data_IF_538708686132
#
_entry.id   IF_538708686132
#
_cell.length_a   1.000
_cell.length_b   1.000
_cell.length_c   1.000
_cell.angle_alpha   90.00
_cell.angle_beta   90.00
_cell.angle_gamma   90.00
#
_symmetry.space_group_name_H-M   'P 1'
#
loop_
_entity.id
_entity.type
_entity.pdbx_description
1 polymer ?
#
# COMPACT_ATOMS: atom_id res chain seq x y z
N UNK A 1 10.68 2.47 5.64
CA UNK A 1 10.76 0.83 5.67
C UNK A 1 11.94 -0.55 5.46
N UNK A 2 13.19 -0.06 4.78
CA UNK A 2 14.32 -1.16 4.86
C UNK A 2 14.51 -1.06 6.26
N UNK A 3 14.27 0.08 7.64
CA UNK A 3 15.13 -0.01 8.98
C UNK A 3 13.29 -0.89 9.61
N UNK A 4 12.33 -0.98 8.80
CA UNK A 4 11.32 -1.52 10.09
C UNK A 4 11.67 -3.18 9.75
N UNK A 5 11.72 -3.11 8.22
CA UNK A 5 12.42 -5.13 8.14
C UNK A 5 13.07 -5.54 8.45
N UNK A 6 14.33 -4.71 8.94
CA UNK A 6 15.57 -5.23 9.79
C UNK A 6 14.71 -5.32 11.16
N UNK A 7 14.20 -4.64 11.44
CA UNK A 7 13.78 -4.72 13.26
C UNK A 7 12.77 -6.10 13.39
N UNK A 8 11.80 -6.36 12.27
CA UNK A 8 10.78 -7.40 11.91
C UNK A 8 11.96 -8.78 11.88
N UNK A 9 12.93 -8.43 11.06
CA UNK A 9 13.79 -9.43 10.81
C UNK A 9 14.72 -9.57 12.34
N UNK A 10 14.91 -9.06 13.45
CA UNK A 10 15.37 -9.02 14.17
C UNK A 10 14.71 -10.30 15.18
N UNK A 11 13.36 -10.40 15.53
CA UNK A 11 12.16 -11.18 15.72
C UNK A 11 12.00 -10.54 17.18
N UNK A 12 12.13 -9.10 17.37
CA UNK A 12 11.77 -9.05 18.61
C UNK A 12 10.39 -8.46 18.69
N UNK A 13 9.54 -8.43 17.69
CA UNK A 13 7.77 -7.99 17.58
C UNK A 13 7.51 -9.61 17.28
N UNK A 14 8.50 -10.63 17.04
CA UNK A 14 7.67 -11.83 16.58
C UNK A 14 7.07 -11.64 15.41
N UNK A 15 6.25 -12.61 14.83
CA UNK A 15 5.41 -12.52 13.18
C UNK A 15 4.51 -11.50 13.07
N UNK A 16 4.46 -11.01 11.94
CA UNK A 16 3.56 -9.85 11.11
C UNK A 16 2.24 -11.03 11.21
N UNK A 17 0.84 -10.78 11.55
CA UNK A 17 -0.50 -11.34 11.50
C UNK A 17 -1.25 -10.73 10.46
N UNK A 18 -1.59 -9.43 10.98
CA UNK A 18 -2.50 -8.76 10.29
C UNK A 18 -1.68 -7.11 10.26
N UNK A 19 -2.38 -6.43 8.79
CA UNK A 19 -2.23 -5.19 8.69
C UNK A 19 -3.38 -4.70 8.29
N UNK A 20 -3.43 -3.18 8.46
CA UNK A 20 -4.74 -2.24 7.95
C UNK A 20 -4.07 -1.50 7.48
N UNK A 21 -4.73 -0.93 6.41
CA UNK A 21 -4.48 0.46 5.47
C UNK A 21 -5.28 1.31 5.53
N UNK A 22 -5.27 2.54 5.78
CA UNK A 22 -5.99 3.40 5.45
C UNK A 22 -5.40 4.75 3.93
N UNK A 23 -6.18 5.27 3.64
CA UNK A 23 -5.84 6.45 2.22
C UNK A 23 -7.77 6.97 1.82
N UNK A 24 -7.59 8.07 2.50
CA UNK A 24 -8.50 8.85 2.50
C UNK A 24 -8.05 10.05 1.82
N UNK A 25 -8.23 10.24 0.52
CA UNK A 25 -7.93 11.63 -0.13
C UNK A 25 -8.86 12.40 -0.81
N UNK A 26 -9.42 13.14 -0.09
CA UNK A 26 -10.87 14.32 -0.14
C UNK A 26 -10.29 14.88 -1.84
N UNK A 27 -11.32 14.84 -2.84
CA UNK A 27 -11.36 15.50 -3.96
C UNK A 27 -12.46 15.88 -4.29
N UNK A 28 -12.87 17.18 -5.12
CA UNK A 28 -14.28 17.34 -5.16
C UNK A 28 -14.48 16.90 -6.89
N UNK A 29 -15.56 16.23 -7.26
CA UNK A 29 -16.21 15.94 -8.04
C UNK A 29 -15.63 16.92 -9.27
N UNK A 30 -14.79 17.18 -10.03
CA UNK A 30 -14.53 17.33 -10.96
C UNK A 30 -14.48 15.87 -12.13
N UNK A 31 -15.07 16.19 -13.44
CA UNK A 31 -14.86 15.06 -14.21
C UNK A 31 -13.64 15.02 -15.20
N UNK A 32 -13.25 16.89 -15.21
CA UNK A 32 -12.02 17.22 -15.96
C UNK A 32 -11.43 16.51 -15.45
N UNK A 33 -10.95 16.18 -14.40
CA UNK A 33 -9.46 16.06 -13.22
C UNK A 33 -10.05 14.55 -13.49
N UNK A 34 -8.40 14.10 -13.81
CA UNK A 34 -8.03 12.63 -13.60
C UNK A 34 -8.29 11.43 -12.81
N UNK A 35 -8.25 11.77 -11.30
CA UNK A 35 -9.18 11.33 -10.55
C UNK A 35 -10.57 10.53 -10.63
N UNK A 36 -11.23 10.96 -11.14
CA UNK A 36 -12.90 11.06 -11.69
C UNK A 36 -12.86 10.27 -13.29
N UNK A 37 -11.81 11.02 -14.19
CA UNK A 37 -12.08 10.52 -15.39
C UNK A 37 -11.69 9.23 -16.02
N UNK A 38 -12.39 8.43 -16.21
CA UNK A 38 -12.28 7.10 -17.16
C UNK A 38 -11.00 7.13 -18.07
N UNK A 39 -11.25 8.12 -19.11
CA UNK A 39 -9.71 8.64 -20.06
C UNK A 39 -8.90 8.88 -19.46
N UNK A 40 -8.51 9.33 -18.41
CA UNK A 40 -7.17 9.47 -18.03
C UNK A 40 -6.73 8.38 -16.72
N UNK A 41 -7.22 7.03 -16.77
CA UNK A 41 -7.39 6.05 -15.66
C UNK A 41 -7.37 6.30 -14.88
N UNK A 42 -8.48 6.83 -13.76
CA UNK A 42 -8.98 7.68 -12.45
C UNK A 42 -9.74 5.90 -12.23
N UNK A 43 -9.87 6.82 -10.43
CA UNK A 43 -10.12 6.01 -9.18
C UNK A 43 -8.92 5.90 -8.50
N UNK A 44 -9.75 5.60 -6.96
CA UNK A 44 -9.05 4.84 -6.44
C UNK A 44 -8.20 4.10 -5.89
N UNK A 45 -8.61 2.86 -7.09
CA UNK A 45 -7.39 1.54 -6.64
C UNK A 45 -6.05 2.17 -7.73
N UNK A 46 -6.33 2.53 -8.66
CA UNK A 46 -4.98 3.15 -9.16
C UNK A 46 -4.23 4.20 -8.69
N UNK A 47 -5.06 5.25 -7.89
CA UNK A 47 -4.08 6.18 -7.58
C UNK A 47 -3.48 6.43 -6.06
N UNK A 48 -4.34 5.57 -5.11
CA UNK A 48 -4.00 5.59 -3.88
C UNK A 48 -4.00 4.10 -3.43
N UNK A 49 -4.56 3.27 -4.30
CA UNK A 49 -4.63 2.17 -4.01
C UNK A 49 -3.08 1.33 -3.70
N UNK A 50 -2.33 1.25 -4.71
CA UNK A 50 -1.00 0.76 -5.09
C UNK A 50 -0.15 1.61 -3.77
N UNK A 51 -0.19 2.37 -3.56
CA UNK A 51 0.50 2.37 -2.15
C UNK A 51 0.62 1.75 -1.31
N UNK A 52 -1.24 1.55 -0.88
CA UNK A 52 -1.27 0.57 0.63
C UNK A 52 -1.06 -1.08 0.15
N UNK A 53 -0.94 -0.80 -1.22
CA UNK A 53 -0.96 -2.69 -1.51
C UNK A 53 0.67 -2.91 -1.87
N UNK A 54 1.40 -2.11 -2.12
CA UNK A 54 3.29 -2.21 -1.45
C UNK A 54 3.52 -2.15 -0.40
N UNK A 55 2.52 -1.48 0.80
CA UNK A 55 3.04 -1.45 1.89
C UNK A 55 2.68 -2.90 2.46
N UNK A 56 1.56 -3.58 2.06
CA UNK A 56 1.11 -4.92 2.55
C UNK A 56 2.44 -5.99 1.78
N UNK A 57 1.82 -6.13 0.49
CA UNK A 57 3.46 -6.73 -0.12
C UNK A 57 5.03 -6.83 0.65
N UNK A 58 5.25 -5.57 1.27
CA UNK A 58 6.52 -5.39 1.77
C UNK A 58 6.69 -6.10 2.63
N UNK A 59 5.62 -6.31 3.70
CA UNK A 59 5.58 -6.76 5.04
C UNK A 59 4.91 -8.32 5.08
N UNK A 60 4.05 -8.58 3.79
CA UNK A 60 4.05 -10.14 4.24
C UNK A 60 5.04 -11.31 3.46
N UNK A 61 5.28 -12.08 4.44
CA UNK A 61 5.75 -13.22 4.28
C UNK A 61 5.87 -13.75 2.25
N UNK A 62 4.52 -14.26 1.87
CA UNK A 62 4.18 -14.32 0.56
C UNK A 62 3.45 -13.40 0.34
N UNK A 63 3.01 -13.11 -1.86
CA UNK A 63 2.29 -12.86 -2.43
C UNK A 63 0.69 -13.18 -1.87
N UNK A 64 -0.25 -12.05 -1.18
CA UNK A 64 -1.63 -12.49 -1.23
C UNK A 64 -2.00 -13.16 -2.24
N UNK A 65 -2.81 -14.29 -1.90
CA UNK A 65 -3.35 -14.96 -3.03
C UNK A 65 -4.98 -15.12 -3.28
N UNK A 66 -5.52 -14.68 -1.96
CA UNK A 66 -6.59 -14.01 -1.81
C UNK A 66 -7.25 -13.25 -1.37
N UNK A 67 -8.51 -12.95 -2.50
CA UNK A 67 -8.34 -11.22 -2.52
C UNK A 67 -10.05 -11.36 -2.49
N UNK A 68 -10.63 -10.43 -0.98
CA UNK A 68 -12.21 -9.99 -1.53
C UNK A 68 -12.45 -8.63 -1.62
N UNK A 69 -12.76 -8.06 -2.24
CA UNK A 69 -13.20 -6.57 -2.43
C UNK A 69 -14.45 -6.39 -2.95
N UNK A 70 -14.92 -5.11 -2.04
CA UNK A 70 -15.88 -4.49 -3.03
C UNK A 70 -15.50 -2.53 -3.12
N UNK A 71 -16.73 -2.12 -3.86
CA UNK A 71 -16.07 -0.57 -4.02
C UNK A 71 -17.47 0.03 -4.20
N UNK A 72 -17.11 1.59 -4.20
CA UNK A 72 -18.25 2.05 -4.67
C UNK A 72 -17.71 2.76 -5.66
N UNK A 73 -18.97 3.32 -7.03
CA UNK A 73 -18.65 3.71 -8.27
C UNK A 73 -18.70 5.65 -8.08
N UNK A 74 -17.93 6.12 -8.80
CA UNK A 74 -18.25 7.20 -9.13
C UNK A 74 -18.95 7.10 -10.26
N UNK A 75 -19.71 8.81 -10.64
CA UNK A 75 -20.72 8.75 -11.66
C UNK A 75 -20.07 8.55 -12.94
N UNK A 76 -18.35 8.61 -12.89
CA UNK A 76 -17.63 8.27 -14.41
C UNK A 76 -17.66 6.92 -14.44
N UNK A 77 -18.10 6.02 -13.90
CA UNK A 77 -17.38 4.58 -13.50
C UNK A 77 -16.56 4.21 -13.08
N UNK A 78 -15.31 4.59 -12.74
CA UNK A 78 -14.66 4.72 -11.95
C UNK A 78 -14.52 4.45 -10.41
N UNK A 79 -13.59 3.73 -9.99
CA UNK A 79 -13.84 3.73 -8.30
C UNK A 79 -13.70 4.86 -7.46
N UNK A 80 -14.35 5.34 -6.69
CA UNK A 80 -14.60 6.37 -5.72
C UNK A 80 -14.00 5.74 -4.42
N UNK A 81 -14.36 4.63 -4.08
CA UNK A 81 -14.24 3.98 -2.73
C UNK A 81 -13.60 3.14 -3.31
N UNK A 82 -12.67 2.32 -2.39
CA UNK A 82 -13.05 0.27 -2.92
C UNK A 82 -12.15 -0.47 -0.84
N UNK A 83 -12.37 -0.97 -0.85
CA UNK A 83 -12.03 -2.49 0.17
C UNK A 83 -12.00 -3.72 -0.54
N UNK A 84 -10.81 -4.33 0.34
CA UNK A 84 -10.25 -5.31 0.19
C UNK A 84 -9.70 -5.78 1.65
N UNK A 85 -10.26 -7.10 1.85
CA UNK A 85 -9.90 -8.07 2.60
C UNK A 85 -8.80 -9.17 1.47
N UNK A 86 -7.87 -8.96 1.86
CA UNK A 86 -6.26 -10.06 1.85
C UNK A 86 -5.99 -10.66 2.20
N UNK A 87 -5.50 -12.19 1.84
CA UNK A 87 -4.45 -13.16 3.06
C UNK A 87 -3.80 -14.03 1.81
N UNK A 88 -2.28 -14.43 2.72
CA UNK A 88 -1.41 -15.00 2.04
C UNK A 88 -1.42 -16.58 2.35
N UNK A 89 -0.94 -17.32 1.35
CA UNK A 89 -0.77 -18.75 2.22
C UNK A 89 -0.23 -19.14 3.62
N UNK A 90 0.75 -17.76 4.27
CA UNK A 90 1.42 -18.45 5.84
C UNK A 90 0.00 -17.50 6.75
N UNK A 91 -1.12 -17.42 6.09
CA UNK A 91 -2.28 -17.20 7.21
C UNK A 91 -1.99 -15.35 7.58
N UNK A 92 -1.23 -14.94 6.84
CA UNK A 92 -1.17 -13.52 7.22
C UNK A 92 -2.31 -12.75 6.37
N UNK A 93 -2.74 -11.69 7.23
CA UNK A 93 -4.47 -11.11 6.79
C UNK A 93 -3.95 -9.48 6.46
N UNK A 94 -4.52 -9.00 5.76
CA UNK A 94 -4.54 -7.24 5.92
C UNK A 94 -5.96 -6.66 4.91
N UNK A 95 -6.54 -5.70 5.31
CA UNK A 95 -7.59 -4.77 5.14
C UNK A 95 -6.99 -3.77 4.46
N UNK A 96 -7.59 -3.21 3.75
CA UNK A 96 -7.81 -1.73 3.01
C UNK A 96 -8.52 -1.33 2.94
N UNK A 97 -8.89 -0.20 2.91
CA UNK A 97 -10.00 1.11 2.91
C UNK A 97 -9.46 2.42 2.28
N UNK A 98 -10.21 2.49 1.04
CA UNK A 98 -9.32 3.85 0.02
C UNK A 98 -10.94 4.65 0.10
N UNK A 99 -10.71 5.53 -0.41
CA UNK A 99 -11.76 7.06 -0.88
C UNK A 99 -10.69 8.22 -1.46
N UNK A 100 -11.73 8.45 -2.64
CA UNK A 100 -10.97 9.85 -3.39
C UNK A 100 -12.10 11.14 -2.78
N UNK A 101 -13.10 10.15 -2.28
CA UNK A 101 -14.61 11.46 -1.72
C UNK A 101 -14.35 11.56 -0.24
N UNK A 102 -13.34 10.77 0.60
CA UNK A 102 -13.26 10.73 1.72
C UNK A 102 -12.13 11.61 2.72
N UNK A 103 -11.67 12.15 3.40
CA UNK A 103 -10.78 12.28 4.05
C UNK A 103 -10.51 10.86 5.21
N UNK A 104 -9.25 10.63 5.44
CA UNK A 104 -8.93 9.89 5.90
C UNK A 104 -7.47 9.86 6.41
N UNK A 105 -6.96 9.62 7.62
CA UNK A 105 -5.62 9.51 7.75
C UNK A 105 -5.03 8.59 6.58
N UNK A 106 -3.64 8.71 6.06
CA UNK A 106 -2.92 8.02 5.54
C UNK A 106 -2.34 6.51 6.35
N UNK A 107 -2.70 5.86 7.22
CA UNK A 107 -2.39 5.32 8.22
C UNK A 107 -1.90 3.80 7.47
N UNK A 108 -1.05 3.11 8.00
CA UNK A 108 -0.61 1.86 8.11
C UNK A 108 -0.39 1.05 9.16
N UNK A 109 -0.67 0.09 9.96
CA UNK A 109 -0.79 -0.50 11.15
C UNK A 109 -0.55 -1.97 10.97
N UNK A 110 0.99 -2.16 11.47
CA UNK A 110 1.58 -3.61 11.16
C UNK A 110 1.35 -4.36 12.55
N UNK A 111 0.17 -5.26 12.74
CA UNK A 111 0.35 -5.90 13.80
C UNK A 111 0.93 -7.71 13.92
N UNK A 112 2.01 -7.78 15.29
CA UNK A 112 2.65 -8.45 15.29
C UNK A 112 2.12 -9.01 16.36
N UNK A 113 3.05 -10.53 16.92
CA UNK A 113 2.40 -11.53 17.89
C UNK A 113 3.14 -10.49 19.58
N UNK A 114 4.48 -9.43 19.54
CA UNK A 114 4.72 -9.05 20.44
C UNK A 114 4.37 -7.68 20.32
N UNK A 115 3.44 -6.83 19.83
CA UNK A 115 3.21 -5.21 19.39
C UNK A 115 2.64 -5.11 18.40
N UNK A 116 2.79 -4.14 18.00
CA UNK A 116 2.53 -3.57 16.37
C UNK A 116 3.31 -2.15 16.09
N UNK A 117 3.46 -2.12 15.02
CA UNK A 117 4.09 -1.08 14.33
C UNK A 117 3.06 0.27 13.73
N UNK A 118 2.98 1.40 14.16
CA UNK A 118 2.53 2.59 13.19
C UNK A 118 3.22 3.23 12.42
N UNK A 119 2.60 3.63 11.10
CA UNK A 119 2.99 4.27 10.15
C UNK A 119 2.32 5.47 9.76
N UNK A 120 2.31 6.60 9.91
CA UNK A 120 1.28 7.61 9.21
C UNK A 120 2.08 8.35 8.33
N UNK A 121 1.26 8.35 7.33
CA UNK A 121 1.92 9.63 6.15
C UNK A 121 2.90 8.06 5.18
N UNK A 122 2.24 6.91 5.57
CA UNK A 122 3.19 5.60 4.85
C UNK A 122 3.70 5.92 3.46
N UNK A 123 3.10 6.71 2.50
CA UNK A 123 3.90 6.91 1.21
C UNK A 123 4.82 7.33 1.39
N UNK A 124 5.63 8.48 1.96
CA UNK A 124 6.68 9.23 2.14
C UNK A 124 6.52 9.08 3.84
N UNK A 125 6.49 8.41 4.02
CA UNK A 125 6.86 8.36 5.72
C UNK A 125 8.27 8.01 6.44
N UNK A 126 9.13 8.82 6.85
CA UNK A 126 10.10 8.56 7.68
C UNK A 126 9.88 8.38 9.46
N UNK A 127 9.37 8.29 9.84
CA UNK A 127 9.29 8.02 11.37
C UNK A 127 7.75 6.49 10.87
N UNK A 128 8.11 5.94 12.37
CA UNK A 128 7.00 5.29 12.55
C UNK A 128 7.27 4.70 14.09
N UNK A 129 6.01 4.45 14.70
CA UNK A 129 6.04 4.49 16.40
C UNK A 129 5.40 2.96 16.52
N UNK A 130 6.52 2.05 17.18
CA UNK A 130 6.41 0.69 17.66
C UNK A 130 6.16 0.65 19.20
N UNK A 131 4.96 -0.17 19.72
CA UNK A 131 3.97 -0.06 20.57
C UNK A 131 3.94 -1.73 20.76
N UNK A 132 4.64 -2.19 22.16
CA UNK A 132 4.87 -3.40 22.52
C UNK A 132 4.29 -3.73 23.39
N UNK A 133 3.49 -5.23 23.93
CA UNK A 133 2.45 -5.74 24.91
C UNK A 133 2.90 -5.45 26.10
N UNK A 134 3.79 -5.25 26.34
CA UNK A 134 4.32 -4.74 27.73
C UNK A 134 3.70 -3.11 28.17
N UNK A 135 3.71 -2.23 26.52
CA UNK A 135 3.13 -1.39 26.62
C UNK A 135 4.06 -0.09 26.53
N UNK A 136 5.40 -0.27 26.49
CA UNK A 136 6.70 0.63 26.30
C UNK A 136 6.37 1.06 24.64
N UNK A 137 7.03 2.18 24.01
CA UNK A 137 6.80 2.65 22.88
C UNK A 137 8.13 2.93 22.40
N UNK A 138 8.00 2.93 20.68
CA UNK A 138 9.98 3.39 20.36
C UNK A 138 9.69 4.41 19.15
N UNK A 139 10.27 5.27 18.65
CA UNK A 139 9.99 5.85 18.13
C UNK A 139 10.85 5.40 17.02
N UNK A 140 10.68 4.86 15.82
CA UNK A 140 12.21 4.90 14.44
C UNK A 140 11.99 5.67 13.52
N UNK A 141 12.97 6.61 13.62
CA UNK A 141 13.19 7.81 12.40
C UNK A 141 14.19 7.17 11.57
N UNK A 142 14.02 6.88 10.00
CA UNK A 142 15.00 6.61 8.99
C UNK A 142 14.59 7.88 7.93
N UNK A 143 16.20 8.21 7.29
CA UNK A 143 15.98 8.88 5.74
C UNK A 143 15.34 10.05 6.42
N UNK A 144 14.88 10.94 4.86
CA UNK A 144 14.77 12.44 5.05
C UNK A 144 12.96 12.49 3.90
N UNK A 145 12.62 12.88 4.41
CA UNK A 145 11.56 12.80 3.02
C UNK A 145 11.49 13.28 2.06
N UNK A 146 12.03 14.66 1.91
CA UNK A 146 12.92 15.65 0.51
C UNK A 146 13.61 15.04 0.00
N UNK A 147 14.33 13.58 0.13
CA UNK A 147 15.21 12.74 -0.23
C UNK A 147 14.60 11.66 -0.90
N UNK A 148 13.32 11.70 -0.92
CA UNK A 148 12.73 10.45 -1.11
C UNK A 148 12.86 10.20 -3.15
N UNK A 149 13.00 11.19 -3.76
CA UNK A 149 13.09 10.79 -5.49
C UNK A 149 14.62 10.64 -5.40
N UNK A 150 15.37 10.56 -4.77
CA UNK A 150 17.06 10.83 -4.56
C UNK A 150 17.16 9.14 -4.33
N UNK A 151 16.64 8.87 -3.46
CA UNK A 151 16.55 7.37 -3.03
C UNK A 151 16.30 6.15 -4.16
N UNK A 152 14.90 7.03 -5.02
CA UNK A 152 14.11 6.16 -5.86
C UNK A 152 15.26 6.28 -6.93
N UNK A 153 16.37 7.35 -7.38
CA UNK A 153 17.14 7.73 -8.50
C UNK A 153 18.55 6.37 -8.01
N UNK A 154 18.78 6.73 -6.98
CA UNK A 154 19.88 5.62 -6.23
C UNK A 154 19.88 4.24 -6.35
N UNK A 155 18.40 3.41 -6.10
CA UNK A 155 18.19 2.41 -6.33
C UNK A 155 18.13 1.93 -7.63
N UNK A 156 17.38 2.76 -8.43
CA UNK A 156 17.62 2.46 -10.27
C UNK A 156 18.94 2.35 -10.55
N UNK A 157 19.72 3.27 -10.13
CA UNK A 157 21.25 3.16 -10.69
C UNK A 157 22.21 1.69 -10.17
N UNK A 158 21.92 1.34 -9.08
CA UNK A 158 22.43 0.48 -8.41
C UNK A 158 21.53 -0.88 -8.90
N UNK A 159 20.38 -0.92 -9.26
CA UNK A 159 19.26 -1.99 -10.47
C UNK A 159 20.78 -2.05 -12.04
N UNK A 160 20.46 -0.99 -12.39
CA UNK A 160 21.44 -0.67 -13.75
C UNK A 160 22.42 -1.33 -13.33
N UNK A 161 23.66 -1.07 -12.57
CA UNK A 161 24.61 -1.78 -12.84
C UNK A 161 24.51 -3.06 -11.94
N UNK A 162 23.53 -3.67 -11.98
CA UNK A 162 23.78 -5.67 -11.64
C UNK A 162 23.65 -5.83 -9.80
N UNK A 163 22.83 -4.78 -9.37
CA UNK A 163 22.47 -4.88 -7.78
C UNK A 163 20.95 -5.42 -7.94
N UNK A 164 20.77 -6.76 -7.25
CA UNK A 164 19.91 -7.73 -7.47
C UNK A 164 18.85 -7.15 -6.82
N UNK A 165 16.98 -7.26 -7.26
CA UNK A 165 16.31 -6.81 -6.84
C UNK A 165 16.08 -5.72 -5.76
N UNK A 166 17.22 -5.01 -5.63
CA UNK A 166 16.97 -3.69 -4.60
C UNK A 166 15.54 -2.67 -4.94
N UNK A 167 15.18 -2.89 -6.40
CA UNK A 167 13.82 -2.35 -6.92
C UNK A 167 12.77 -3.40 -6.58
N UNK A 168 12.53 -4.35 -5.95
CA UNK A 168 11.96 -5.24 -5.69
C UNK A 168 10.74 -5.34 -6.41
N UNK A 169 10.83 -5.35 -8.14
CA UNK A 169 9.99 -5.82 -9.48
C UNK A 169 9.20 -6.76 -9.47
N UNK A 170 9.62 -8.11 -8.30
CA UNK A 170 8.75 -8.93 -8.52
C UNK A 170 7.59 -8.33 -7.12
N UNK A 171 7.73 -7.46 -6.50
CA UNK A 171 6.65 -6.80 -5.53
C UNK A 171 5.71 -6.29 -6.15
N UNK A 172 6.42 -5.33 -7.19
CA UNK A 172 5.72 -4.46 -8.20
C UNK A 172 4.47 -5.44 -9.27
N UNK A 173 5.14 -6.52 -9.13
CA UNK A 173 4.19 -7.56 -10.20
C UNK A 173 3.28 -8.18 -9.70
N UNK A 174 3.08 -8.17 -8.49
CA UNK A 174 2.34 -8.88 -7.56
C UNK A 174 1.24 -7.68 -7.52
N UNK A 175 1.63 -6.66 -6.72
CA UNK A 175 0.60 -5.52 -6.44
C UNK A 175 0.18 -5.47 -8.21
N UNK A 176 0.10 -4.98 -9.43
CA UNK A 176 -0.21 -4.88 -10.54
C UNK A 176 -1.19 -6.30 -10.66
N UNK A 177 -0.88 -7.34 -10.28
CA UNK A 177 -1.76 -8.28 -10.42
C UNK A 177 -2.96 -8.18 -9.59
N UNK A 178 -2.94 -7.48 -8.43
CA UNK A 178 -3.87 -7.72 -7.61
C UNK A 178 -4.70 -5.96 -7.63
N UNK A 179 -4.28 -5.64 -8.21
CA UNK A 179 -5.24 -4.31 -8.97
C UNK A 179 -5.76 -4.60 -10.33
N UNK A 180 -5.17 -5.33 -11.20
CA UNK A 180 -5.88 -6.04 -12.31
C UNK A 180 -6.99 -6.92 -11.74
N UNK A 181 -7.06 -7.99 -11.56
CA UNK A 181 -7.56 -8.58 -10.66
C UNK A 181 -9.44 -7.85 -10.31
N UNK A 182 -8.47 -7.00 -8.98
CA UNK A 182 -9.94 -5.99 -8.91
C UNK A 182 -10.44 -5.37 -10.23
N UNK A 183 -10.06 -4.70 -10.68
CA UNK A 183 -10.68 -4.18 -12.05
C UNK A 183 -11.46 -5.13 -12.60
N UNK A 184 -10.86 -6.16 -13.01
CA UNK A 184 -11.96 -6.91 -13.81
C UNK A 184 -13.02 -7.63 -12.98
N UNK A 185 -13.10 -7.76 -11.58
CA UNK A 185 -13.72 -8.26 -10.88
C UNK A 185 -14.95 -7.39 -10.81
N UNK A 186 -14.96 -5.98 -11.31
CA UNK A 186 -15.83 -5.09 -10.55
C UNK A 186 -16.08 -4.31 -12.35
N UNK A 187 -15.82 -4.99 -13.50
CA UNK A 187 -16.04 -4.54 -14.73
C UNK A 187 -15.09 -3.47 -15.06
N UNK A 188 -14.40 -2.56 -14.42
CA UNK A 188 -13.75 -1.41 -14.86
C UNK A 188 -12.62 -1.50 -15.97
N UNK A 189 -13.02 -1.21 -17.01
CA UNK A 189 -12.36 -1.51 -18.65
C UNK A 189 -11.88 -0.07 -18.28
N UNK A 190 -11.16 0.48 -19.21
CA UNK A 190 -10.37 1.76 -19.53
C UNK A 190 -10.15 1.80 -21.09
N UNK A 191 -10.85 2.63 -21.14
CA UNK A 191 -10.66 3.03 -22.98
C UNK A 191 -10.05 2.07 -23.95
N UNK A 192 -8.72 2.27 -23.83
CA UNK A 192 -7.37 2.11 -24.19
C UNK A 192 -7.54 0.20 -24.05
N UNK A 193 -8.40 -0.34 -23.52
CA UNK A 193 -8.32 -2.00 -23.27
C UNK A 193 -9.56 -2.19 -24.00
N UNK A 194 -10.46 -1.22 -24.25
CA UNK A 194 -11.91 -1.44 -25.52
C UNK A 194 -11.14 -2.00 -27.15
#
# INVERSE_FOLDING_TARGET
>A
MKKLNEILKSGTLGRVNLITMNFGSFKEYDMKNRFFNRSLAGGAMLDIGVYALSVIRWFFDSKPDNILSQLKTAPTGVDEQASLLLSDKEGQMATVMLSLHSKQPKRAMISCENGYIEIMEYPRAWEAKITYTDGRTELVSAGENSDALYYEITDMEKAVNGDKNVMCLDYTADVMKIMTRFRQEHGIIYPEEE
#
